data_IF_235114319665
#
_entry.id   IF_235114319665
#
_cell.length_a   1.000
_cell.length_b   1.000
_cell.length_c   1.000
_cell.angle_alpha   90.00
_cell.angle_beta   90.00
_cell.angle_gamma   90.00
#
_symmetry.space_group_name_H-M   'P 1'
#
loop_
_entity.id
_entity.type
_entity.pdbx_description
1 polymer ?
#
# COMPACT_ATOMS: atom_id res chain seq x y z
N UNK A 1 -2.22 10.41 -11.62
CA UNK A 1 -3.18 10.03 -10.62
C UNK A 1 -4.64 10.74 -11.04
N UNK A 2 -5.43 10.18 -11.89
CA UNK A 2 -6.84 10.96 -11.72
C UNK A 2 -7.57 10.88 -10.62
N UNK A 3 -8.20 12.42 -10.25
CA UNK A 3 -8.55 12.72 -9.02
C UNK A 3 -10.22 12.01 -8.99
N UNK A 4 -10.36 10.93 -8.73
CA UNK A 4 -11.50 9.92 -8.15
C UNK A 4 -12.00 10.58 -7.09
N UNK A 5 -11.83 11.39 -6.54
CA UNK A 5 -12.40 11.93 -5.26
C UNK A 5 -13.66 13.19 -6.18
N UNK A 6 -13.80 13.36 -7.14
CA UNK A 6 -14.50 14.02 -7.67
C UNK A 6 -15.94 13.21 -7.65
N UNK A 7 -16.91 13.22 -6.59
CA UNK A 7 -18.28 12.39 -6.50
C UNK A 7 -19.00 12.46 -8.16
N UNK A 8 -19.41 11.60 -8.57
CA UNK A 8 -20.15 12.04 -9.78
C UNK A 8 -21.24 12.67 -9.47
N UNK A 9 -22.11 12.88 -8.22
CA UNK A 9 -22.75 13.71 -7.48
C UNK A 9 -22.69 14.76 -6.42
N UNK A 10 -22.36 16.45 -6.86
CA UNK A 10 -21.77 17.19 -6.13
C UNK A 10 -22.47 17.93 -5.16
N UNK A 11 -23.83 16.76 -5.08
CA UNK A 11 -25.13 17.51 -4.13
C UNK A 11 -24.60 16.86 -2.72
N UNK A 12 -23.76 15.66 -3.15
CA UNK A 12 -23.31 14.80 -1.97
C UNK A 12 -22.05 15.25 -1.02
N UNK A 13 -21.01 16.21 -1.95
CA UNK A 13 -19.97 17.13 -1.08
C UNK A 13 -19.96 18.30 -0.67
N UNK A 14 -21.21 19.16 -1.14
CA UNK A 14 -21.63 20.30 -0.45
C UNK A 14 -21.66 20.64 1.20
N UNK A 15 -21.11 21.78 1.17
CA UNK A 15 -20.99 22.60 3.01
C UNK A 15 -22.60 22.03 3.45
N UNK A 16 -22.56 20.92 4.62
CA UNK A 16 -23.63 20.99 5.26
C UNK A 16 -24.33 19.48 4.76
N UNK A 17 -23.54 18.51 4.29
CA UNK A 17 -23.60 17.29 3.92
C UNK A 17 -22.06 16.54 4.10
N UNK A 18 -20.92 16.93 3.61
CA UNK A 18 -19.73 16.99 3.66
C UNK A 18 -18.94 17.73 4.50
N UNK A 19 -18.25 18.21 5.48
CA UNK A 19 -17.38 19.52 6.16
C UNK A 19 -16.15 19.63 5.80
N UNK A 20 -15.69 17.78 5.52
CA UNK A 20 -14.69 17.88 5.53
C UNK A 20 -13.99 16.16 4.55
N UNK A 21 -12.94 16.90 3.69
CA UNK A 21 -12.55 15.40 2.83
C UNK A 21 -10.98 15.29 3.08
N UNK A 22 -10.68 13.82 3.75
CA UNK A 22 -9.57 13.71 3.61
C UNK A 22 -9.17 12.40 2.83
N UNK A 23 -7.74 12.93 2.35
CA UNK A 23 -6.94 11.91 1.47
C UNK A 23 -6.09 10.89 2.49
N UNK A 24 -7.07 9.93 1.98
CA UNK A 24 -6.11 8.68 2.32
C UNK A 24 -5.02 8.04 1.12
N UNK A 25 -3.76 8.27 1.59
CA UNK A 25 -2.73 7.68 0.58
C UNK A 25 -2.09 6.34 0.78
N UNK A 26 -0.89 6.44 0.51
CA UNK A 26 -0.28 5.36 0.38
C UNK A 26 0.71 5.72 1.43
N UNK A 27 1.03 4.40 2.38
CA UNK A 27 1.75 4.49 3.48
C UNK A 27 2.63 5.13 3.70
N UNK A 28 3.49 6.11 4.64
CA UNK A 28 4.78 6.61 4.65
C UNK A 28 5.19 5.71 5.80
N UNK A 29 6.74 5.97 5.23
CA UNK A 29 7.74 4.79 6.51
C UNK A 29 7.35 5.05 7.65
N UNK A 30 6.90 5.92 8.22
CA UNK A 30 6.41 5.96 9.95
C UNK A 30 4.68 5.40 9.74
N UNK A 31 3.80 5.41 9.18
CA UNK A 31 3.06 4.11 8.83
C UNK A 31 3.66 2.66 8.88
N UNK A 32 4.60 2.51 7.85
CA UNK A 32 5.01 1.05 8.13
C UNK A 32 6.01 0.78 9.34
N UNK A 33 6.58 1.54 9.84
CA UNK A 33 7.07 0.96 11.13
C UNK A 33 5.80 1.32 12.21
N UNK A 34 5.14 1.94 12.20
CA UNK A 34 3.82 1.31 13.45
C UNK A 34 3.30 0.55 12.82
N UNK A 35 3.13 0.27 11.94
CA UNK A 35 2.17 -0.85 11.65
C UNK A 35 3.14 -2.37 11.71
N UNK A 36 4.71 -1.92 11.34
CA UNK A 36 5.32 -3.33 11.77
C UNK A 36 5.17 -3.62 13.47
N UNK A 37 5.54 -2.44 14.66
CA UNK A 37 5.08 -2.34 15.99
C UNK A 37 4.14 -3.16 16.21
N UNK A 38 2.57 -2.28 15.78
CA UNK A 38 1.97 -3.08 16.45
C UNK A 38 1.35 -4.47 15.86
N UNK A 39 1.79 -5.09 15.01
CA UNK A 39 1.42 -6.18 14.60
C UNK A 39 2.70 -7.11 15.44
N UNK A 40 3.88 -6.99 15.70
CA UNK A 40 4.68 -7.68 16.41
C UNK A 40 4.95 -7.32 18.01
N UNK A 41 4.16 -6.51 18.34
CA UNK A 41 3.95 -6.11 20.28
C UNK A 41 3.58 -7.49 20.98
N UNK A 42 2.85 -8.29 20.50
CA UNK A 42 2.51 -9.09 20.94
C UNK A 42 3.45 -10.50 21.00
N UNK A 43 4.72 -10.29 20.97
CA UNK A 43 5.48 -11.30 20.24
C UNK A 43 7.02 -11.10 21.55
N UNK A 44 6.37 -11.65 22.55
CA UNK A 44 7.08 -12.07 23.82
C UNK A 44 8.87 -12.15 23.73
N UNK A 45 9.73 -11.69 24.26
CA UNK A 45 11.60 -11.93 23.83
C UNK A 45 12.03 -11.68 22.76
N UNK A 46 11.80 -10.12 22.10
CA UNK A 46 12.40 -9.49 20.95
C UNK A 46 13.10 -8.18 21.89
N UNK A 47 14.49 -8.11 22.34
CA UNK A 47 15.09 -7.04 22.59
C UNK A 47 15.15 -6.43 21.63
N UNK A 48 15.43 -4.98 21.72
CA UNK A 48 15.03 -3.72 20.53
C UNK A 48 14.18 -3.63 19.34
N UNK A 49 12.82 -4.13 19.55
CA UNK A 49 11.48 -4.06 18.43
C UNK A 49 11.98 -2.71 17.51
N UNK A 50 12.22 -1.57 18.40
CA UNK A 50 12.42 -0.57 17.75
C UNK A 50 13.17 -0.18 16.46
N UNK A 51 14.11 -0.38 16.66
CA UNK A 51 15.45 -0.30 15.82
C UNK A 51 15.14 -1.35 14.43
N UNK A 52 14.76 -3.16 14.84
CA UNK A 52 14.27 -3.56 14.08
C UNK A 52 13.13 -2.73 13.11
N UNK A 53 12.05 -2.09 13.78
CA UNK A 53 10.98 -1.34 12.81
C UNK A 53 11.55 -0.56 12.08
N UNK A 54 12.58 0.28 11.94
CA UNK A 54 12.86 1.51 11.61
C UNK A 54 13.68 1.01 10.79
N UNK A 55 14.29 0.35 10.82
CA UNK A 55 14.72 -0.83 9.49
C UNK A 55 14.04 -1.70 8.80
N UNK A 56 12.89 -1.99 9.05
CA UNK A 56 11.84 -2.60 8.42
C UNK A 56 11.61 -1.10 7.11
N UNK A 57 11.03 -0.06 7.83
CA UNK A 57 9.94 0.94 7.13
C UNK A 57 11.31 1.23 6.20
N UNK A 58 13.08 1.94 6.34
CA UNK A 58 13.98 1.98 5.52
C UNK A 58 13.93 1.36 4.56
N UNK A 59 13.78 0.00 4.71
CA UNK A 59 13.91 -1.08 3.24
C UNK A 59 12.26 -0.89 2.21
N UNK A 60 11.66 0.21 2.45
CA UNK A 60 10.54 0.33 1.86
C UNK A 60 10.37 1.04 1.21
N UNK A 61 10.03 1.23 -0.07
CA UNK A 61 9.72 2.75 -0.91
C UNK A 61 8.84 3.35 -0.72
N UNK A 62 9.00 4.37 0.20
CA UNK A 62 7.84 5.52 0.68
C UNK A 62 6.76 5.66 -0.66
N UNK A 63 5.64 6.17 -0.03
CA UNK A 63 4.32 6.43 -0.72
C UNK A 63 3.91 5.17 -2.11
N UNK A 64 4.36 4.21 -2.02
CA UNK A 64 4.35 3.37 -3.03
C UNK A 64 3.05 2.15 -2.50
N UNK A 65 3.31 1.92 -1.70
CA UNK A 65 2.62 0.74 -0.77
C UNK A 65 1.30 1.06 0.18
N UNK A 66 0.00 0.49 0.05
CA UNK A 66 -1.05 0.64 0.87
C UNK A 66 -0.49 0.20 2.35
N UNK A 67 -1.27 0.90 3.28
CA UNK A 67 -1.42 0.08 4.44
C UNK A 67 -1.60 -0.84 4.57
N UNK A 68 -2.71 -1.55 4.24
CA UNK A 68 -3.40 -3.46 3.58
C UNK A 68 -1.93 -3.44 3.35
N UNK A 69 -1.89 -3.75 2.10
CA UNK A 69 -0.76 -4.20 1.48
C UNK A 69 0.70 -4.54 2.50
N UNK A 70 1.00 -3.87 3.48
CA UNK A 70 2.00 -3.98 4.41
C UNK A 70 1.29 -4.72 4.99
N UNK A 71 0.20 -4.75 5.83
CA UNK A 71 -0.21 -5.27 6.95
C UNK A 71 -0.36 -6.92 6.20
N UNK A 72 -1.08 -6.98 5.39
CA UNK A 72 -1.13 -8.23 4.94
C UNK A 72 0.57 -9.25 4.69
N UNK A 73 1.29 -8.72 4.50
CA UNK A 73 3.29 -9.23 4.60
C UNK A 73 3.39 -9.20 5.59
N UNK A 74 2.84 -8.23 7.16
CA UNK A 74 3.41 -8.51 7.97
C UNK A 74 2.87 -9.47 8.84
N UNK A 75 1.39 -9.68 8.15
CA UNK A 75 0.82 -11.41 8.95
C UNK A 75 0.97 -12.41 8.56
N UNK A 76 1.52 -12.24 7.46
CA UNK A 76 2.40 -13.69 6.72
C UNK A 76 3.55 -14.12 7.52
N UNK A 77 4.35 -13.53 7.99
CA UNK A 77 5.90 -13.46 8.58
C UNK A 77 5.54 -13.51 9.95
N UNK A 78 4.10 -13.25 10.57
CA UNK A 78 3.66 -12.77 12.11
C UNK A 78 4.97 -13.78 13.40
N UNK A 79 5.05 -14.50 12.76
CA UNK A 79 6.03 -15.90 13.94
C UNK A 79 7.10 -15.27 13.78
N UNK A 80 7.77 -14.47 12.54
CA UNK A 80 9.09 -14.31 12.00
C UNK A 80 9.37 -13.14 11.64
N UNK A 81 9.76 -11.82 12.60
CA UNK A 81 9.72 -10.96 12.46
C UNK A 81 11.06 -10.78 11.60
N UNK A 82 11.83 -11.05 12.12
CA UNK A 82 13.49 -10.90 11.20
C UNK A 82 13.49 -11.40 9.70
N UNK A 83 12.84 -12.51 9.34
CA UNK A 83 12.49 -12.93 8.62
C UNK A 83 11.58 -11.81 7.53
N UNK A 84 11.02 -10.87 8.32
CA UNK A 84 9.71 -10.20 7.31
C UNK A 84 11.23 -8.76 6.93
N UNK A 85 11.80 -8.90 7.68
CA UNK A 85 12.62 -7.53 6.87
C UNK A 85 13.81 -7.36 5.93
N UNK A 86 14.43 -9.07 6.26
CA UNK A 86 15.12 -9.34 5.41
C UNK A 86 14.38 -9.52 3.82
N UNK A 87 13.42 -9.80 3.63
CA UNK A 87 12.51 -10.42 2.50
C UNK A 87 11.85 -9.02 1.85
N UNK A 88 11.59 -7.77 2.86
CA UNK A 88 10.67 -6.20 2.67
C UNK A 88 10.93 -5.62 1.47
N UNK A 89 12.30 -5.94 1.17
CA UNK A 89 12.78 -5.33 0.05
C UNK A 89 12.89 -5.49 -1.29
N UNK A 90 12.69 -7.43 -1.30
CA UNK A 90 12.77 -7.88 -2.30
C UNK A 90 11.00 -7.82 -2.92
N UNK A 91 10.49 -8.18 -1.69
CA UNK A 91 8.51 -8.28 -1.99
C UNK A 91 8.10 -6.89 -2.34
N UNK A 92 8.56 -5.47 -1.86
CA UNK A 92 7.86 -4.59 -1.89
C UNK A 92 8.26 -4.18 -3.61
N UNK A 93 9.59 -5.01 -4.11
CA UNK A 93 9.95 -4.80 -5.67
C UNK A 93 8.86 -5.38 -5.96
N UNK A 94 8.66 -6.55 -5.87
CA UNK A 94 8.09 -7.92 -6.79
C UNK A 94 6.57 -6.94 -6.85
N UNK A 95 5.85 -6.28 -5.65
CA UNK A 95 4.47 -6.09 -5.85
C UNK A 95 4.46 -4.93 -6.62
N UNK A 96 5.33 -4.19 -6.45
CA UNK A 96 5.41 -2.58 -7.04
C UNK A 96 5.69 -3.00 -8.96
N UNK A 97 6.19 -4.11 -9.18
CA UNK A 97 6.60 -4.78 -10.65
C UNK A 97 5.31 -5.79 -10.89
N UNK A 98 4.42 -5.99 -10.16
CA UNK A 98 3.28 -6.98 -10.40
C UNK A 98 2.37 -5.71 -10.60
N UNK A 99 1.89 -4.87 -10.15
CA UNK A 99 1.02 -3.48 -10.27
C UNK A 99 1.73 -2.82 -11.48
N UNK A 100 2.68 -2.28 -11.60
CA UNK A 100 3.44 -2.05 -12.70
C UNK A 100 2.64 -3.15 -14.11
N UNK A 101 2.29 -4.02 -14.21
CA UNK A 101 2.46 -5.52 -15.48
C UNK A 101 0.96 -5.47 -15.34
N UNK A 102 0.10 -5.52 -14.36
CA UNK A 102 -1.45 -5.43 -14.39
C UNK A 102 -1.88 -4.52 -14.95
N UNK A 103 -1.59 -2.78 -14.81
CA UNK A 103 -1.77 -1.68 -15.79
C UNK A 103 -1.43 -1.50 -17.40
N UNK A 104 -0.08 -2.20 -17.59
CA UNK A 104 -0.08 -2.48 -18.74
C UNK A 104 -1.10 -3.38 -19.08
N UNK A 105 -1.37 -4.58 -18.70
CA UNK A 105 -2.07 -5.33 -19.22
C UNK A 105 -3.70 -5.32 -19.49
N UNK A 106 -3.93 -4.30 -18.63
CA UNK A 106 -5.34 -3.59 -18.94
C UNK A 106 -5.25 -2.40 -20.05
N UNK A 107 -4.24 -1.64 -20.24
CA UNK A 107 -3.99 -0.67 -21.43
C UNK A 107 -4.31 -1.56 -22.84
N UNK A 108 -3.40 -2.52 -22.44
CA UNK A 108 -3.39 -3.38 -24.00
C UNK A 108 -4.66 -4.21 -24.38
N UNK A 109 -5.33 -4.78 -23.37
CA UNK A 109 -7.02 -5.07 -23.49
C UNK A 109 -7.95 -3.57 -24.26
N UNK A 110 -7.85 -3.04 -23.84
CA UNK A 110 -8.59 -1.80 -23.69
C UNK A 110 -8.17 -1.12 -25.24
N UNK A 111 -7.04 -1.11 -25.59
CA UNK A 111 -6.98 -0.48 -27.08
C UNK A 111 -7.40 -1.64 -27.95
N UNK A 112 -7.22 -2.97 -27.91
CA UNK A 112 -7.71 -4.06 -28.46
C UNK A 112 -9.44 -4.11 -28.88
N UNK A 113 -10.04 -3.72 -27.69
CA UNK A 113 -11.55 -4.19 -27.75
C UNK A 113 -11.84 -3.20 -28.58
N UNK A 114 -11.48 -1.55 -28.40
CA UNK A 114 -11.83 -0.63 -28.83
C UNK A 114 -11.55 -0.29 -30.54
N UNK A 115 -10.56 -0.81 -30.85
CA UNK A 115 -10.09 -0.92 -32.23
C UNK A 115 -11.05 -1.68 -32.91
N UNK A 116 -11.09 -2.92 -32.28
CA UNK A 116 -12.09 -3.98 -32.86
C UNK A 116 -14.00 -3.67 -32.87
N UNK A 117 -14.08 -2.18 -31.97
CA UNK A 117 -15.82 -1.95 -32.38
C UNK A 117 -16.02 -0.64 -33.42
N UNK A 118 -14.90 -0.62 -34.32
CA UNK A 118 -14.52 0.37 -35.14
C UNK A 118 -14.79 -0.45 -36.28
N UNK A 119 -14.84 -1.04 -36.53
CA UNK A 119 -14.98 -2.02 -37.92
C UNK A 119 -16.92 -2.40 -38.13
#
# INVERSE_FOLDING_TARGET
MADTSKSEYPALIRPGRCDRKILMGHASRQVAALLSKKTFTAIDGVDDLDTLFETFAANLPDDSLTPAEIQNFLMTHRDAPSMAIELAAEWSADIIALKAKCLTLHLSVAISIHLSNLE
#
